data_IF_833212706168
#
_entry.id   IF_833212706168
#
_cell.length_a   1.000
_cell.length_b   1.000
_cell.length_c   1.000
_cell.angle_alpha   90.00
_cell.angle_beta   90.00
_cell.angle_gamma   90.00
#
_symmetry.space_group_name_H-M   'P 1'
#
loop_
_entity.id
_entity.type
_entity.pdbx_description
1 polymer ?
#
# COMPACT_ATOMS: atom_id res chain seq x y z
N UNK A 1 10.31 -31.35 -38.54
CA UNK A 1 11.03 -30.01 -38.02
C UNK A 1 10.73 -29.56 -37.20
N UNK A 2 10.48 -29.96 -35.94
CA UNK A 2 9.85 -29.22 -34.61
C UNK A 2 10.54 -29.82 -33.52
N UNK A 3 12.00 -30.39 -33.56
CA UNK A 3 12.21 -30.88 -32.46
C UNK A 3 13.55 -29.83 -31.69
N UNK A 4 14.20 -29.19 -32.61
CA UNK A 4 15.35 -28.48 -32.28
C UNK A 4 15.64 -27.33 -31.88
N UNK A 5 14.52 -26.16 -31.78
CA UNK A 5 14.48 -25.28 -30.88
C UNK A 5 14.00 -25.31 -29.02
N UNK A 6 13.69 -26.37 -28.42
CA UNK A 6 13.70 -26.88 -27.05
C UNK A 6 15.10 -26.87 -26.66
N UNK A 7 16.09 -27.35 -26.87
CA UNK A 7 17.16 -27.42 -26.18
C UNK A 7 17.86 -26.34 -26.16
N UNK A 8 17.75 -25.04 -26.66
CA UNK A 8 19.05 -24.16 -26.83
C UNK A 8 18.73 -23.34 -25.63
N UNK A 9 17.69 -22.97 -25.05
CA UNK A 9 17.06 -22.33 -24.09
C UNK A 9 17.50 -23.01 -22.67
N UNK A 10 17.83 -24.40 -22.30
CA UNK A 10 18.12 -24.58 -21.43
C UNK A 10 19.83 -24.82 -21.19
N UNK A 11 20.33 -24.47 -22.23
CA UNK A 11 22.01 -24.63 -21.92
C UNK A 11 22.27 -23.47 -21.78
N UNK A 12 21.95 -22.10 -22.44
CA UNK A 12 21.86 -21.21 -21.68
C UNK A 12 22.15 -20.84 -20.47
N UNK A 13 21.05 -20.99 -19.79
CA UNK A 13 20.72 -21.20 -18.29
C UNK A 13 21.72 -21.56 -17.17
N UNK A 14 22.33 -22.49 -17.55
CA UNK A 14 23.53 -23.50 -17.02
C UNK A 14 24.95 -22.89 -16.96
N UNK A 15 25.39 -22.22 -18.25
CA UNK A 15 26.44 -21.56 -17.97
C UNK A 15 26.49 -20.07 -17.12
N UNK A 16 25.18 -19.77 -16.98
CA UNK A 16 25.16 -18.25 -16.38
C UNK A 16 25.01 -18.69 -14.72
N UNK A 17 24.82 -19.86 -14.17
CA UNK A 17 24.96 -20.59 -12.68
C UNK A 17 26.23 -20.65 -12.69
N UNK A 18 26.87 -21.26 -13.44
CA UNK A 18 28.48 -21.31 -13.10
C UNK A 18 28.66 -20.74 -13.19
N UNK A 19 29.48 -19.08 -14.06
CA UNK A 19 29.88 -17.88 -13.87
C UNK A 19 29.51 -17.63 -12.26
N UNK A 20 28.51 -17.40 -11.87
CA UNK A 20 28.13 -16.74 -10.52
C UNK A 20 28.95 -17.17 -9.39
N UNK A 21 28.63 -18.86 -9.49
CA UNK A 21 29.63 -19.12 -8.39
C UNK A 21 30.77 -18.54 -8.24
N UNK A 22 31.25 -18.52 -9.86
CA UNK A 22 33.30 -18.22 -10.05
C UNK A 22 33.19 -16.71 -9.27
N UNK A 23 32.20 -15.84 -9.30
CA UNK A 23 32.64 -14.56 -9.27
C UNK A 23 32.06 -14.63 -7.78
N UNK A 24 31.83 -15.00 -7.15
CA UNK A 24 31.21 -15.24 -5.69
C UNK A 24 32.77 -15.72 -4.79
N UNK A 25 33.46 -16.63 -5.29
CA UNK A 25 34.89 -17.46 -4.76
C UNK A 25 36.29 -16.07 -4.39
N UNK A 26 36.08 -15.31 -6.14
CA UNK A 26 37.32 -14.26 -6.19
C UNK A 26 36.78 -13.31 -5.38
N UNK A 27 35.84 -12.45 -4.21
CA UNK A 27 35.50 -11.80 -3.70
C UNK A 27 35.54 -11.96 -2.17
N UNK A 28 35.39 -13.43 -1.80
CA UNK A 28 36.05 -13.89 -0.67
C UNK A 28 37.57 -14.00 -0.15
N UNK A 29 38.21 -13.96 -0.71
CA UNK A 29 39.72 -13.92 -0.98
C UNK A 29 40.28 -12.61 -0.75
N UNK A 30 39.77 -11.48 -0.80
CA UNK A 30 40.57 -10.18 -0.09
C UNK A 30 40.41 -9.81 1.19
N UNK A 31 41.40 -10.42 2.28
CA UNK A 31 41.56 -10.16 3.19
C UNK A 31 42.67 -8.92 3.31
N UNK A 32 42.50 -8.13 3.85
CA UNK A 32 43.25 -6.79 3.86
C UNK A 32 42.63 -5.96 4.98
N UNK A 33 43.71 -6.15 6.39
CA UNK A 33 43.06 -5.09 7.85
C UNK A 33 42.17 -4.35 8.30
N UNK A 34 41.51 -4.73 8.67
CA UNK A 34 40.68 -4.16 9.91
C UNK A 34 41.56 -3.64 11.19
N UNK A 35 41.52 -2.29 11.61
CA UNK A 35 42.09 -1.74 12.87
C UNK A 35 41.07 -1.75 13.63
N UNK A 36 41.16 -2.16 15.01
CA UNK A 36 39.98 -2.57 15.95
C UNK A 36 39.68 -0.90 16.35
N UNK A 37 37.94 -0.91 15.84
CA UNK A 37 37.34 0.17 16.12
C UNK A 37 36.84 0.32 17.78
N UNK A 38 36.97 1.45 18.51
CA UNK A 38 36.50 1.72 19.94
C UNK A 38 34.86 1.42 19.72
N UNK A 39 34.89 0.19 21.15
CA UNK A 39 33.83 -0.18 21.58
C UNK A 39 32.80 1.19 22.44
N UNK A 40 32.14 1.70 22.02
CA UNK A 40 31.42 2.84 21.99
C UNK A 40 29.79 2.37 22.29
N UNK A 41 30.11 1.83 23.54
CA UNK A 41 28.21 1.34 24.16
C UNK A 41 27.50 2.47 24.37
N UNK A 42 26.74 2.95 23.79
CA UNK A 42 25.57 3.91 24.45
C UNK A 42 24.11 3.73 24.22
N UNK A 43 23.77 3.18 25.15
CA UNK A 43 21.99 2.62 25.40
C UNK A 43 21.24 3.51 25.17
N UNK A 44 21.15 3.73 23.98
CA UNK A 44 19.85 5.25 23.55
C UNK A 44 18.54 5.14 24.34
N UNK A 45 18.48 5.38 25.46
CA UNK A 45 17.14 5.74 26.69
C UNK A 45 16.39 6.70 25.48
N UNK A 46 15.26 6.20 24.96
CA UNK A 46 14.56 7.13 24.25
C UNK A 46 13.43 7.82 25.85
N UNK A 47 14.59 9.09 25.41
CA UNK A 47 13.72 10.35 26.38
C UNK A 47 13.52 11.03 25.40
N UNK A 48 12.37 11.51 25.41
CA UNK A 48 11.59 12.68 23.82
C UNK A 48 12.58 13.85 24.29
N UNK A 49 13.47 14.14 23.94
CA UNK A 49 13.81 15.20 23.90
C UNK A 49 13.72 16.09 22.86
N UNK A 50 12.67 16.87 22.70
CA UNK A 50 12.87 17.31 21.02
C UNK A 50 14.38 18.41 20.82
N UNK A 51 15.22 16.96 19.90
CA UNK A 51 16.29 17.15 19.89
C UNK A 51 16.65 18.15 18.11
N UNK A 52 16.45 19.45 18.38
CA UNK A 52 16.42 20.41 17.29
C UNK A 52 17.21 19.06 16.10
N UNK A 53 16.60 18.78 14.66
CA UNK A 53 17.08 18.24 13.73
C UNK A 53 18.46 17.74 13.54
N UNK A 54 19.22 19.37 13.78
CA UNK A 54 20.58 19.49 13.42
C UNK A 54 21.25 20.28 14.85
N UNK A 55 22.81 19.60 15.44
CA UNK A 55 23.34 20.49 16.59
C UNK A 55 23.14 21.82 16.38
N UNK A 56 23.37 22.74 17.27
CA UNK A 56 23.47 24.27 17.46
C UNK A 56 24.85 24.72 16.74
N UNK A 57 24.91 25.31 16.21
CA UNK A 57 26.03 25.77 15.34
C UNK A 57 26.46 24.49 14.54
N UNK A 58 25.65 23.82 13.86
CA UNK A 58 26.52 23.15 12.42
C UNK A 58 26.02 23.63 11.48
N UNK A 59 26.47 23.31 10.35
CA UNK A 59 26.78 24.01 9.22
C UNK A 59 25.02 24.41 8.35
N UNK A 60 24.35 23.31 8.59
CA UNK A 60 22.93 23.91 8.41
C UNK A 60 22.43 24.34 9.46
N UNK A 61 22.71 25.03 10.52
CA UNK A 61 22.16 25.83 11.83
C UNK A 61 22.44 27.29 11.89
N UNK A 62 24.23 27.25 10.37
CA UNK A 62 24.44 28.35 9.55
C UNK A 62 24.37 28.95 8.56
N UNK A 63 23.67 28.28 8.20
CA UNK A 63 23.26 27.92 6.43
C UNK A 63 22.22 29.73 6.57
N UNK A 64 23.01 29.97 5.15
CA UNK A 64 21.69 31.17 4.69
C UNK A 64 20.78 30.54 4.07
N UNK A 65 19.42 31.39 4.33
CA UNK A 65 18.34 31.30 3.95
C UNK A 65 18.84 30.53 2.08
N UNK A 66 19.53 31.25 1.36
CA UNK A 66 20.06 30.96 -0.14
C UNK A 66 20.46 29.25 -0.12
N UNK A 67 21.44 28.99 0.90
CA UNK A 67 21.86 27.76 0.86
C UNK A 67 21.01 27.15 1.25
N UNK A 68 20.23 27.01 2.03
CA UNK A 68 19.06 26.11 2.63
C UNK A 68 17.97 25.71 1.39
N UNK A 69 17.17 26.91 0.55
CA UNK A 69 17.17 26.72 -0.59
C UNK A 69 17.50 26.33 -1.40
N UNK A 70 18.79 26.02 -2.16
CA UNK A 70 19.60 25.72 -2.83
C UNK A 70 19.69 24.09 -2.44
N UNK A 71 20.05 23.25 -1.05
CA UNK A 71 19.69 22.43 -0.43
C UNK A 71 18.48 21.56 -0.14
N UNK A 72 17.62 22.37 -0.53
CA UNK A 72 16.43 21.90 -0.04
C UNK A 72 15.53 20.96 -1.82
N UNK A 73 15.95 19.48 -0.98
CA UNK A 73 15.41 18.58 -2.18
C UNK A 73 14.13 18.41 -1.95
N UNK A 74 13.51 18.77 -2.84
CA UNK A 74 11.25 17.81 -2.83
C UNK A 74 11.76 16.17 -2.28
N UNK A 75 10.56 16.36 -1.53
CA UNK A 75 10.58 15.10 -0.47
C UNK A 75 10.30 13.57 -1.86
N UNK A 76 9.95 14.12 -3.33
CA UNK A 76 9.71 13.08 -4.53
C UNK A 76 10.54 13.86 -5.16
N UNK A 77 11.86 12.84 -6.19
CA UNK A 77 12.71 12.84 -6.93
C UNK A 77 12.54 13.03 -8.22
N UNK A 78 10.90 13.79 -8.44
CA UNK A 78 10.02 13.56 -9.57
C UNK A 78 10.79 14.34 -10.63
N UNK A 79 11.26 16.10 -9.96
CA UNK A 79 11.55 16.84 -11.17
C UNK A 79 13.15 16.12 -11.37
N UNK A 80 13.80 15.78 -10.87
CA UNK A 80 15.27 15.41 -11.39
C UNK A 80 14.94 13.77 -12.29
N UNK A 81 13.92 13.22 -12.10
CA UNK A 81 13.47 12.63 -12.77
C UNK A 81 13.47 12.06 -14.40
N UNK A 82 13.41 13.74 -14.55
CA UNK A 82 13.28 13.99 -16.37
C UNK A 82 11.75 13.30 -16.73
N UNK A 83 12.40 12.64 -18.00
CA UNK A 83 10.92 12.06 -18.57
C UNK A 83 9.98 10.99 -17.66
N UNK A 84 10.91 9.72 -17.00
CA UNK A 84 10.13 9.17 -15.92
C UNK A 84 9.38 9.97 -14.64
N UNK A 85 9.77 11.12 -14.66
CA UNK A 85 8.65 11.64 -13.71
C UNK A 85 7.89 11.98 -14.11
N UNK A 86 7.78 13.02 -15.45
CA UNK A 86 7.05 13.32 -16.11
C UNK A 86 6.15 12.27 -16.52
N UNK A 87 6.61 10.88 -16.95
CA UNK A 87 5.73 9.97 -17.45
C UNK A 87 4.59 9.67 -16.60
N UNK A 88 5.14 9.36 -14.98
CA UNK A 88 4.28 9.32 -13.77
C UNK A 88 3.56 9.88 -13.08
N UNK A 89 3.09 11.27 -13.74
CA UNK A 89 2.75 12.85 -13.21
C UNK A 89 1.43 12.33 -14.53
N UNK A 90 1.57 12.07 -15.78
CA UNK A 90 0.31 11.93 -16.63
C UNK A 90 0.11 10.94 -16.79
N UNK A 91 0.63 9.27 -16.05
CA UNK A 91 -0.29 8.02 -15.70
C UNK A 91 -0.84 8.34 -14.47
N UNK A 92 -0.62 9.25 -13.51
CA UNK A 92 -1.28 9.61 -12.70
C UNK A 92 -2.24 10.27 -12.48
N UNK A 93 -2.61 11.25 -13.51
CA UNK A 93 -3.74 12.16 -14.19
C UNK A 93 -4.81 11.76 -15.19
N UNK A 94 -3.81 11.09 -15.90
CA UNK A 94 -4.21 9.93 -16.86
C UNK A 94 -4.41 8.47 -17.20
N UNK A 95 -4.66 7.52 -16.54
CA UNK A 95 -4.10 5.87 -16.36
C UNK A 95 -4.09 6.04 -17.54
N UNK A 96 -5.18 5.49 -18.12
CA UNK A 96 -5.63 5.21 -19.58
C UNK A 96 -4.71 6.02 -20.71
N UNK A 97 -4.06 6.68 -20.93
CA UNK A 97 -2.83 7.38 -21.75
C UNK A 97 -1.79 6.20 -22.00
N UNK A 98 -1.58 5.41 -23.19
CA UNK A 98 -0.21 4.18 -23.51
C UNK A 98 0.97 5.22 -23.36
N UNK A 99 1.84 4.95 -23.32
CA UNK A 99 3.28 5.32 -23.20
C UNK A 99 3.25 6.29 -24.94
N UNK A 100 2.97 5.29 -25.75
CA UNK A 100 2.96 6.17 -26.83
C UNK A 100 2.05 7.63 -27.16
N UNK A 101 0.81 7.32 -26.54
CA UNK A 101 0.65 8.87 -26.08
C UNK A 101 1.19 9.31 -25.51
N UNK A 102 2.11 9.24 -24.39
CA UNK A 102 2.39 10.22 -23.43
C UNK A 102 3.30 10.94 -24.80
N UNK A 103 4.12 10.02 -24.87
CA UNK A 103 5.64 10.58 -25.76
C UNK A 103 5.48 11.17 -27.33
N UNK A 104 4.31 10.76 -27.74
CA UNK A 104 3.45 11.77 -28.49
C UNK A 104 2.96 13.28 -28.30
N UNK A 105 2.13 13.44 -26.99
CA UNK A 105 2.40 14.30 -26.73
C UNK A 105 3.83 15.09 -26.31
N UNK A 106 4.63 14.55 -25.98
CA UNK A 106 5.62 15.17 -25.39
C UNK A 106 6.53 15.47 -26.84
N UNK A 107 6.83 15.24 -28.18
CA UNK A 107 7.37 15.16 -29.08
C UNK A 107 6.72 17.04 -29.60
N UNK A 108 4.91 16.42 -29.83
CA UNK A 108 4.43 17.51 -29.97
C UNK A 108 4.30 18.86 -29.93
N UNK A 109 4.39 18.71 -28.22
CA UNK A 109 4.74 19.98 -27.40
C UNK A 109 6.48 20.49 -27.90
N UNK A 110 7.72 19.63 -27.81
CA UNK A 110 8.87 19.87 -27.92
C UNK A 110 8.74 20.49 -29.16
N UNK A 111 7.99 20.20 -30.51
CA UNK A 111 8.20 20.92 -32.26
C UNK A 111 7.53 21.49 -32.19
N UNK A 112 6.60 22.41 -31.08
CA UNK A 112 5.55 23.70 -31.09
C UNK A 112 4.57 23.10 -32.27
N UNK A 113 4.32 22.32 -32.55
CA UNK A 113 3.33 21.62 -33.59
C UNK A 113 2.42 21.90 -33.44
N UNK A 114 1.65 22.43 -32.36
CA UNK A 114 0.46 23.47 -32.24
C UNK A 114 0.38 24.83 -32.93
N UNK A 115 1.50 25.30 -32.86
CA UNK A 115 1.93 26.52 -33.19
C UNK A 115 2.03 26.78 -35.29
N UNK A 116 2.64 25.83 -35.64
CA UNK A 116 2.43 25.21 -36.60
C UNK A 116 1.36 24.79 -37.43
N UNK A 117 0.70 24.09 -36.50
CA UNK A 117 -1.18 23.77 -37.22
C UNK A 117 -1.53 25.26 -37.40
N UNK A 118 -1.66 26.09 -35.95
CA UNK A 118 -2.60 26.99 -36.23
C UNK A 118 -1.46 28.08 -37.33
N UNK A 119 -0.82 28.09 -38.02
CA UNK A 119 0.00 28.96 -39.10
C UNK A 119 -0.35 28.43 -40.45
N UNK A 120 -0.44 26.98 -40.04
CA UNK A 120 -0.62 26.65 -41.72
C UNK A 120 -1.57 25.89 -41.91
N UNK A 121 -2.75 25.52 -40.83
CA UNK A 121 -4.31 24.94 -41.19
C UNK A 121 -4.67 25.47 -42.26
N UNK A 122 -4.83 24.65 -43.30
CA UNK A 122 -5.58 24.47 -44.79
C UNK A 122 -6.66 23.53 -44.54
N UNK A 123 -7.78 23.95 -45.28
CA UNK A 123 -8.90 22.59 -45.21
C UNK A 123 -8.22 21.44 -45.88
N UNK A 124 -7.23 21.51 -46.81
CA UNK A 124 -6.60 19.80 -47.41
C UNK A 124 -5.72 19.43 -46.81
N UNK A 125 -5.28 20.27 -46.14
CA UNK A 125 -4.51 19.52 -44.98
C UNK A 125 -4.91 18.92 -43.71
N UNK A 126 -5.85 19.61 -43.06
CA UNK A 126 -7.00 18.82 -42.54
C UNK A 126 -7.66 17.45 -42.99
N UNK A 127 -8.34 17.55 -44.32
CA UNK A 127 -8.38 16.45 -44.79
C UNK A 127 -7.89 15.28 -44.87
N UNK A 128 -6.34 15.62 -45.54
CA UNK A 128 -5.14 14.58 -45.17
C UNK A 128 -4.99 14.04 -44.14
N UNK A 129 -4.68 15.17 -42.57
CA UNK A 129 -4.43 14.56 -41.44
C UNK A 129 -5.58 13.32 -41.14
N UNK A 130 -6.46 13.90 -41.67
CA UNK A 130 -8.23 12.91 -40.86
C UNK A 130 -7.72 11.26 -42.31
N UNK A 131 -7.73 11.31 -43.18
CA UNK A 131 -7.09 10.00 -43.76
C UNK A 131 -6.36 9.48 -43.16
N UNK A 132 -4.65 10.37 -42.69
CA UNK A 132 -3.84 9.58 -41.95
C UNK A 132 -4.57 9.18 -40.91
N UNK A 133 -5.24 9.62 -40.02
CA UNK A 133 -5.91 9.16 -38.72
C UNK A 133 -6.33 7.66 -39.23
N UNK A 134 -7.57 8.22 -39.76
CA UNK A 134 -8.01 6.49 -40.64
C UNK A 134 -7.08 5.41 -40.92
N UNK A 135 -6.18 5.89 -41.94
CA UNK A 135 -5.61 4.90 -42.03
C UNK A 135 -4.51 4.26 -40.58
N UNK A 136 -4.33 4.80 -40.09
CA UNK A 136 -3.65 4.43 -38.64
C UNK A 136 -4.65 3.64 -38.09
N UNK A 137 -5.81 4.37 -37.24
CA UNK A 137 -6.72 3.74 -36.88
C UNK A 137 -7.05 2.19 -37.68
N UNK A 138 -7.46 2.40 -38.41
CA UNK A 138 -7.86 0.74 -39.45
C UNK A 138 -6.69 -0.41 -39.42
N UNK A 139 -5.17 0.02 -38.83
CA UNK A 139 -4.16 -0.60 -38.96
C UNK A 139 -4.15 -1.64 -37.58
N UNK A 140 -5.19 -1.11 -36.86
CA UNK A 140 -5.51 -1.94 -35.25
C UNK A 140 -4.27 -1.99 -34.75
N UNK A 141 -3.02 -1.58 -34.87
CA UNK A 141 -1.47 -1.77 -34.38
C UNK A 141 -1.99 -1.20 -32.70
N UNK A 142 -2.62 -0.25 -32.23
CA UNK A 142 -3.31 0.15 -30.77
C UNK A 142 -3.99 -1.17 -30.38
N UNK A 143 -5.16 -1.30 -30.85
CA UNK A 143 -5.93 -2.49 -30.36
C UNK A 143 -5.44 -3.21 -29.14
N UNK A 144 -4.30 -3.87 -29.95
CA UNK A 144 -3.78 -5.13 -28.77
C UNK A 144 -3.40 -4.10 -27.84
N UNK A 145 -2.73 -3.18 -27.49
CA UNK A 145 -2.01 -2.23 -26.53
C UNK A 145 -3.12 -2.34 -25.56
N UNK A 146 -4.21 -1.74 -26.21
CA UNK A 146 -5.19 -1.03 -25.47
C UNK A 146 -5.88 -2.43 -24.64
N UNK A 147 -6.13 -2.88 -25.29
CA UNK A 147 -6.58 -4.01 -24.56
C UNK A 147 -6.14 -5.15 -23.63
N UNK A 148 -4.81 -5.33 -23.97
CA UNK A 148 -3.89 -5.58 -22.77
C UNK A 148 -3.36 -4.55 -21.78
N UNK A 149 -3.26 -3.49 -22.00
CA UNK A 149 -3.44 -2.29 -20.27
C UNK A 149 -4.74 -2.28 -20.10
N UNK A 150 -5.73 -2.43 -20.47
CA UNK A 150 -7.54 -2.70 -19.94
C UNK A 150 -7.23 -4.33 -19.40
N UNK A 151 -7.45 -4.94 -19.42
CA UNK A 151 -6.96 -6.32 -19.00
C UNK A 151 -6.12 -6.19 -17.52
N UNK A 152 -4.92 -5.45 -17.62
CA UNK A 152 -3.83 -4.99 -16.91
C UNK A 152 -4.38 -4.20 -15.25
N UNK A 153 -5.73 -3.15 -16.02
CA UNK A 153 -6.11 -2.53 -14.82
C UNK A 153 -6.84 -3.30 -14.49
N UNK A 154 -7.95 -3.85 -15.05
CA UNK A 154 -8.42 -4.69 -14.72
C UNK A 154 -8.58 -6.03 -13.20
N UNK A 155 -7.55 -6.75 -13.99
CA UNK A 155 -6.91 -7.52 -12.93
C UNK A 155 -6.55 -6.74 -11.60
N UNK A 156 -5.53 -5.59 -11.28
CA UNK A 156 -4.96 -5.03 -10.72
C UNK A 156 -6.35 -4.35 -9.81
N UNK A 157 -7.77 -3.62 -9.99
CA UNK A 157 -8.79 -3.69 -9.40
C UNK A 157 -9.04 -4.54 -8.72
N UNK A 158 -9.31 -5.80 -9.21
CA UNK A 158 -9.77 -6.94 -8.84
C UNK A 158 -8.33 -7.11 -7.54
N UNK A 159 -7.77 -7.40 -8.21
CA UNK A 159 -6.39 -7.69 -6.78
C UNK A 159 -6.56 -6.66 -5.93
N UNK A 160 -6.95 -5.54 -5.60
CA UNK A 160 -6.91 -4.77 -4.60
C UNK A 160 -8.53 -4.86 -4.18
N UNK A 161 -9.48 -4.77 -5.28
CA UNK A 161 -10.51 -5.40 -3.95
C UNK A 161 -10.78 -6.42 -3.25
N UNK A 162 -10.05 -7.48 -3.67
CA UNK A 162 -9.82 -8.79 -3.00
C UNK A 162 -8.80 -8.29 -1.68
N UNK A 163 -7.80 -7.56 -1.80
CA UNK A 163 -7.34 -7.15 -0.66
C UNK A 163 -8.28 -6.68 0.12
N UNK A 164 -8.95 -5.42 -0.12
CA UNK A 164 -9.59 -4.68 0.59
C UNK A 164 -10.75 -5.28 1.82
N UNK A 165 -11.45 -6.14 0.35
CA UNK A 165 -12.24 -7.35 1.48
C UNK A 165 -11.55 -8.54 2.57
N UNK A 166 -10.24 -8.79 2.16
CA UNK A 166 -9.79 -9.77 2.88
C UNK A 166 -9.22 -8.78 4.08
N UNK A 167 -8.73 -7.12 4.44
CA UNK A 167 -8.39 -6.22 5.25
C UNK A 167 -9.56 -6.08 5.90
N UNK A 168 -11.11 -6.38 5.20
CA UNK A 168 -11.93 -5.65 5.90
C UNK A 168 -12.41 -6.59 6.77
N UNK A 169 -12.31 -8.04 6.38
CA UNK A 169 -12.94 -9.48 6.94
C UNK A 169 -11.59 -9.65 8.51
N UNK A 170 -10.67 -9.44 8.01
CA UNK A 170 -9.62 -9.50 9.40
C UNK A 170 -9.57 -8.23 10.60
N UNK A 171 -10.43 -6.97 10.07
CA UNK A 171 -10.55 -5.87 10.71
C UNK A 171 -12.03 -6.62 11.75
N UNK A 172 -13.12 -6.47 10.68
CA UNK A 172 -14.43 -7.38 11.80
C UNK A 172 -14.33 -8.09 12.40
N UNK A 173 -13.74 -9.41 12.32
CA UNK A 173 -13.33 -10.65 13.14
C UNK A 173 -12.43 -10.15 14.30
N UNK A 174 -11.42 -8.70 14.25
CA UNK A 174 -11.11 -8.64 15.58
C UNK A 174 -11.79 -7.36 16.08
N UNK A 175 -12.95 -6.86 15.64
CA UNK A 175 -13.93 -5.78 16.29
C UNK A 175 -14.22 -6.79 17.12
N UNK A 176 -15.23 -7.91 16.70
CA UNK A 176 -16.01 -8.97 17.16
C UNK A 176 -15.45 -9.46 18.38
N UNK A 177 -13.86 -9.87 18.03
CA UNK A 177 -13.55 -10.13 19.96
C UNK A 177 -12.92 -9.50 20.67
N UNK A 178 -13.37 -8.13 20.20
CA UNK A 178 -12.92 -6.81 21.46
C UNK A 178 -14.54 -6.59 21.66
N UNK A 179 -15.75 -6.38 21.39
CA UNK A 179 -17.11 -6.57 21.79
C UNK A 179 -17.16 -7.33 22.59
N UNK A 180 -16.55 -8.89 22.13
CA UNK A 180 -16.94 -9.83 23.40
C UNK A 180 -15.92 -10.13 24.05
N UNK A 181 -15.10 -9.21 24.41
CA UNK A 181 -13.98 -9.32 25.67
C UNK A 181 -14.50 -8.74 26.96
N UNK A 182 -14.35 -9.29 27.84
CA UNK A 182 -14.54 -9.49 29.32
C UNK A 182 -13.50 -8.26 29.87
N UNK A 183 -14.15 -7.26 29.84
CA UNK A 183 -13.09 -6.38 30.42
C UNK A 183 -12.72 -6.13 32.10
N UNK A 184 -11.30 -6.26 32.24
CA UNK A 184 -11.16 -5.89 33.79
C UNK A 184 -10.52 -4.26 34.04
N UNK A 185 -11.11 -3.50 34.24
CA UNK A 185 -10.43 -1.82 34.56
C UNK A 185 -9.90 -1.74 35.92
N UNK A 186 -10.12 -2.30 36.75
CA UNK A 186 -8.97 -2.40 37.95
C UNK A 186 -7.53 -2.61 38.04
N UNK A 187 -7.02 -1.35 38.43
CA UNK A 187 -5.54 -1.49 38.27
C UNK A 187 -5.29 -2.60 39.12
N UNK A 188 -5.92 -3.13 40.38
CA UNK A 188 -5.74 -4.03 41.02
C UNK A 188 -5.79 -5.77 40.82
N UNK A 189 -6.69 -5.69 40.05
CA UNK A 189 -6.26 -7.17 39.25
C UNK A 189 -5.38 -7.34 38.40
N UNK A 190 -4.75 -6.32 37.61
CA UNK A 190 -3.53 -6.72 36.78
C UNK A 190 -2.12 -6.38 37.59
N UNK A 191 -2.27 -5.73 39.05
CA UNK A 191 -1.06 -5.77 40.09
C UNK A 191 -1.08 -7.25 40.69
N UNK A 192 -2.29 -7.45 41.16
CA UNK A 192 -2.30 -8.94 41.91
C UNK A 192 -2.31 -10.41 41.17
N UNK A 193 -1.86 -10.54 40.22
CA UNK A 193 -2.04 -11.46 39.01
C UNK A 193 -1.56 -12.51 40.53
N UNK A 194 -1.88 -13.60 41.12
CA UNK A 194 -1.98 -14.48 41.87
C UNK A 194 -1.45 -15.78 40.66
N UNK A 195 -0.66 -16.70 41.28
CA UNK A 195 -0.29 -17.93 40.72
C UNK A 195 -1.49 -18.52 39.83
N UNK A 196 -2.16 -19.01 40.05
CA UNK A 196 -3.26 -19.60 39.64
C UNK A 196 -4.57 -18.56 38.43
N UNK A 197 -3.94 -17.56 38.05
CA UNK A 197 -4.24 -16.77 36.69
C UNK A 197 -3.99 -15.49 36.50
N UNK A 198 -2.08 -15.81 35.63
CA UNK A 198 -1.59 -14.68 35.40
C UNK A 198 -2.24 -14.60 33.67
N UNK A 199 -2.19 -13.55 33.87
CA UNK A 199 -3.11 -12.71 32.47
C UNK A 199 -2.29 -13.09 31.48
N UNK A 200 -2.61 -13.96 30.11
CA UNK A 200 -1.79 -13.93 28.80
C UNK A 200 -1.16 -12.80 28.35
N UNK A 201 -0.09 -12.81 27.57
CA UNK A 201 0.35 -11.16 26.83
C UNK A 201 -0.60 -11.06 25.86
N UNK A 202 -1.76 -12.14 25.08
CA UNK A 202 -2.70 -11.94 24.37
C UNK A 202 -3.53 -10.90 24.92
N UNK A 203 -4.38 -11.47 26.49
CA UNK A 203 -5.23 -10.77 27.25
C UNK A 203 -4.67 -9.27 27.45
N UNK A 204 -3.41 -8.88 27.93
CA UNK A 204 -3.15 -7.31 28.25
C UNK A 204 -3.62 -7.37 27.02
N UNK A 205 -2.78 -7.86 25.55
CA UNK A 205 -2.75 -6.98 24.35
C UNK A 205 -4.37 -6.69 23.85
N UNK A 206 -5.15 -7.61 24.13
CA UNK A 206 -6.32 -7.51 24.10
C UNK A 206 -7.13 -6.09 24.70
N UNK A 207 -7.19 -6.30 26.24
CA UNK A 207 -7.47 -5.38 26.73
C UNK A 207 -6.99 -3.94 26.47
N UNK A 208 -5.56 -3.56 25.88
CA UNK A 208 -4.95 -2.03 25.14
C UNK A 208 -5.39 -2.08 23.72
N UNK A 209 -5.78 -2.87 23.17
CA UNK A 209 -6.64 -2.93 22.08
C UNK A 209 -8.01 -2.80 22.04
N UNK A 210 -9.02 -2.60 23.42
CA UNK A 210 -9.62 -2.43 23.23
C UNK A 210 -9.80 -0.69 23.93
N UNK A 211 -8.89 -0.48 24.99
CA UNK A 211 -8.77 1.14 25.55
C UNK A 211 -8.34 1.57 23.74
N UNK A 212 -7.85 1.25 22.58
CA UNK A 212 -7.12 2.11 21.82
C UNK A 212 -8.34 2.36 20.89
N UNK A 213 -9.67 1.99 20.99
CA UNK A 213 -10.75 2.63 20.19
C UNK A 213 -10.83 4.14 20.60
N UNK A 214 -11.15 4.76 19.14
CA UNK A 214 -11.46 6.20 19.46
C UNK A 214 -12.65 6.86 20.09
N UNK A 215 -13.57 5.92 20.08
CA UNK A 215 -15.17 5.98 21.04
C UNK A 215 -14.95 6.13 22.48
N UNK A 216 -14.08 5.58 23.05
CA UNK A 216 -13.77 5.37 24.11
C UNK A 216 -12.41 6.66 25.03
N UNK A 217 -12.20 7.43 23.94
CA UNK A 217 -11.07 8.60 24.28
C UNK A 217 -10.00 8.53 25.40
N UNK A 218 -9.48 7.22 25.66
CA UNK A 218 -8.85 6.91 26.25
C UNK A 218 -7.26 6.73 25.35
N UNK A 219 -6.34 7.30 26.33
CA UNK A 219 -4.42 7.90 25.48
C UNK A 219 -3.67 6.43 25.63
N UNK A 220 -3.68 5.50 24.57
CA UNK A 220 -2.87 4.25 24.69
C UNK A 220 -1.57 4.62 24.18
N UNK A 221 -0.20 4.65 25.39
CA UNK A 221 0.90 4.55 24.51
C UNK A 221 1.04 3.67 23.10
N UNK A 222 1.84 4.31 22.33
CA UNK A 222 2.28 3.46 21.19
C UNK A 222 3.56 2.79 21.30
N UNK A 223 3.53 1.81 20.39
CA UNK A 223 4.52 0.87 20.19
C UNK A 223 4.70 -0.41 21.15
N UNK A 224 3.66 -0.88 21.99
CA UNK A 224 3.48 -2.08 22.87
C UNK A 224 3.36 -3.04 22.15
N UNK A 225 3.25 -3.18 21.08
CA UNK A 225 2.92 -4.33 20.37
C UNK A 225 4.18 -5.61 20.28
N UNK A 226 5.15 -4.89 20.65
CA UNK A 226 6.12 -5.98 20.88
C UNK A 226 6.90 -5.93 22.14
N UNK A 227 6.05 -5.09 23.31
CA UNK A 227 7.14 -5.17 24.69
C UNK A 227 6.83 -6.33 25.71
N UNK A 228 7.72 -6.52 26.29
CA UNK A 228 7.28 -7.62 27.13
C UNK A 228 6.22 -7.79 28.00
N UNK A 229 5.75 -8.85 28.87
CA UNK A 229 4.56 -9.12 29.51
C UNK A 229 4.80 -8.26 30.71
N UNK A 230 6.14 -7.44 30.95
CA UNK A 230 6.16 -6.74 32.04
C UNK A 230 5.83 -5.34 31.95
N UNK A 231 6.04 -4.92 31.10
CA UNK A 231 5.71 -3.51 30.06
C UNK A 231 4.84 -3.02 29.74
N UNK A 232 3.97 -4.73 29.37
CA UNK A 232 2.60 -4.15 28.99
C UNK A 232 1.48 -4.11 29.91
N UNK A 233 1.74 -4.91 31.38
CA UNK A 233 1.45 -4.61 32.02
C UNK A 233 1.15 -3.11 32.94
N UNK A 234 2.50 -2.97 33.02
CA UNK A 234 3.05 -1.59 33.65
C UNK A 234 2.03 -0.44 32.65
N UNK A 235 2.27 -0.64 31.49
CA UNK A 235 1.65 0.42 30.47
C UNK A 235 -0.02 0.74 30.59
N UNK A 236 -0.51 -1.05 31.18
CA UNK A 236 -1.91 -0.82 30.99
C UNK A 236 -2.92 -0.53 32.61
N UNK A 237 -1.74 -0.80 33.53
CA UNK A 237 -1.88 -0.02 35.03
C UNK A 237 -1.93 1.06 34.86
N UNK A 238 -0.81 1.69 34.71
CA UNK A 238 -0.79 3.80 34.07
C UNK A 238 -2.14 4.10 33.62
N UNK A 239 -2.34 3.49 32.41
CA UNK A 239 -3.29 3.91 31.76
C UNK A 239 -5.05 4.28 32.34
N UNK A 240 -4.98 3.49 33.31
CA UNK A 240 -6.12 2.72 33.92
C UNK A 240 -6.01 3.51 35.07
N UNK A 241 -4.88 3.94 35.68
CA UNK A 241 -4.96 4.69 36.93
C UNK A 241 -4.83 6.32 36.78
N UNK A 242 -4.47 6.56 35.63
CA UNK A 242 -4.92 8.14 34.69
C UNK A 242 -6.44 7.90 34.31
N UNK A 243 -7.27 7.24 34.69
CA UNK A 243 -8.74 7.37 34.40
C UNK A 243 -9.40 8.30 35.71
N UNK A 244 -10.40 9.18 35.65
CA UNK A 244 -11.40 9.26 36.59
C UNK A 244 -12.62 8.19 36.99
N UNK A 245 -12.95 7.98 38.16
CA UNK A 245 -13.79 7.22 38.45
C UNK A 245 -15.31 6.92 37.26
N UNK A 246 -15.37 7.82 37.28
CA UNK A 246 -16.70 8.41 36.24
C UNK A 246 -17.03 7.57 34.74
N UNK A 247 -15.43 7.91 34.38
CA UNK A 247 -14.67 7.72 33.37
C UNK A 247 -15.15 6.03 33.23
N UNK A 248 -14.37 5.71 34.09
CA UNK A 248 -14.24 3.98 34.45
C UNK A 248 -15.52 3.54 34.25
N UNK A 249 -16.53 3.74 35.24
CA UNK A 249 -17.76 3.64 34.89
C UNK A 249 -18.40 3.65 33.54
N UNK A 250 -18.58 4.67 33.19
CA UNK A 250 -18.69 4.95 31.70
C UNK A 250 -18.65 3.93 30.64
N UNK A 251 -16.94 3.35 31.09
CA UNK A 251 -16.30 2.24 30.13
C UNK A 251 -17.12 0.90 30.39
N UNK A 252 -17.38 0.73 31.23
CA UNK A 252 -18.13 -0.63 32.38
C UNK A 252 -19.54 -0.72 31.74
N UNK A 253 -20.23 0.80 31.27
CA UNK A 253 -21.56 0.69 30.82
C UNK A 253 -21.53 0.17 29.59
N UNK A 254 -20.70 0.73 28.75
CA UNK A 254 -20.12 0.51 27.28
C UNK A 254 -20.07 -0.73 27.30
N UNK A 255 -19.23 -1.06 27.59
CA UNK A 255 -18.45 -2.99 27.85
C UNK A 255 -19.97 -4.00 27.40
N UNK A 256 -20.80 -3.57 28.81
CA UNK A 256 -21.57 -4.22 29.05
C UNK A 256 -22.79 -4.09 27.94
N UNK A 257 -23.23 -3.08 27.57
CA UNK A 257 -24.21 -2.55 26.50
C UNK A 257 -23.64 -3.19 24.89
N UNK A 258 -22.07 -3.28 24.62
CA UNK A 258 -21.46 -3.96 23.56
C UNK A 258 -21.61 -5.57 23.90
N UNK A 259 -21.70 -5.46 24.59
CA UNK A 259 -21.67 -7.30 24.92
C UNK A 259 -22.99 -7.81 24.83
N UNK A 260 -23.62 -7.10 25.27
CA UNK A 260 -25.46 -7.90 25.15
C UNK A 260 -25.65 -7.33 23.94
N UNK A 261 -25.32 -6.89 23.07
CA UNK A 261 -25.18 -6.14 21.63
C UNK A 261 -25.15 -7.63 20.27
N UNK A 262 -23.97 -7.71 20.91
CA UNK A 262 -23.09 -8.69 20.24
C UNK A 262 -23.59 -10.35 20.49
N UNK A 263 -24.22 -10.43 21.50
CA UNK A 263 -25.43 -11.10 21.90
C UNK A 263 -26.43 -11.33 21.13
N UNK A 264 -27.38 -10.72 21.01
CA UNK A 264 -28.45 -10.44 20.60
C UNK A 264 -28.63 -10.34 18.92
N UNK A 265 -27.20 -9.64 18.15
CA UNK A 265 -26.97 -9.88 16.95
C UNK A 265 -25.84 -11.47 16.35
N UNK A 266 -26.87 -12.69 16.26
CA UNK A 266 -26.38 -13.76 15.90
C UNK A 266 -25.26 -13.49 14.47
N UNK A 267 -24.00 -13.55 14.51
CA UNK A 267 -23.38 -13.21 13.37
C UNK A 267 -23.80 -13.40 11.91
N UNK A 268 -24.00 -12.93 11.19
CA UNK A 268 -24.95 -13.11 9.76
C UNK A 268 -24.26 -13.62 9.10
N UNK A 269 -22.18 -13.16 9.03
CA UNK A 269 -21.28 -13.74 8.28
C UNK A 269 -21.25 -15.30 7.97
N UNK A 270 -22.18 -16.05 7.70
CA UNK A 270 -22.36 -17.72 7.77
C UNK A 270 -23.26 -18.12 6.25
N UNK A 271 -23.41 -17.62 5.43
CA UNK A 271 -23.87 -18.32 4.16
C UNK A 271 -23.41 -17.51 3.27
N UNK A 272 -22.18 -18.00 2.65
CA UNK A 272 -22.06 -17.61 0.70
C UNK A 272 -23.41 -18.15 0.20
N UNK A 273 -23.97 -17.36 -0.35
CA UNK A 273 -25.37 -17.31 -0.88
C UNK A 273 -25.10 -18.65 -1.96
N UNK A 274 -26.35 -19.32 -1.81
CA UNK A 274 -27.11 -20.58 -2.49
C UNK A 274 -26.73 -19.81 -4.24
N UNK A 275 -26.01 -21.00 -5.36
CA UNK A 275 -26.62 -20.53 -6.39
C UNK A 275 -27.75 -20.73 -6.63
N UNK A 276 -28.18 -19.47 -7.04
CA UNK A 276 -29.74 -19.31 -8.04
C UNK A 276 -29.18 -19.88 -8.83
N UNK A 277 -29.35 -21.00 -9.65
CA UNK A 277 -29.80 -21.84 -10.95
C UNK A 277 -30.54 -21.12 -11.66
N UNK A 278 -30.98 -20.18 -12.17
CA UNK A 278 -31.38 -20.00 -13.22
C UNK A 278 -31.46 -20.45 -14.42
N UNK A 279 -32.34 -22.27 -14.35
CA UNK A 279 -31.75 -22.56 -15.58
C UNK A 279 -33.64 -21.64 -16.49
N UNK A 280 -33.67 -22.29 -18.19
CA UNK A 280 -34.45 -21.66 -19.16
C UNK A 280 -34.93 -20.50 -19.60
N UNK A 281 -34.38 -20.60 -21.00
CA UNK A 281 -34.93 -19.60 -22.09
C UNK A 281 -34.28 -19.86 -23.56
N UNK A 282 -34.26 -21.62 -23.72
CA UNK A 282 -34.31 -21.26 -25.53
C UNK A 282 -35.04 -20.86 -25.94
N UNK A 283 -34.50 -19.84 -26.96
CA UNK A 283 -36.02 -19.22 -27.95
C UNK A 283 -34.66 -19.19 -28.99
N UNK A 284 -35.03 -19.67 -30.16
CA UNK A 284 -34.53 -20.25 -31.27
C UNK A 284 -35.39 -18.82 -32.08
N UNK A 285 -34.77 -18.15 -33.46
CA UNK A 285 -35.32 -17.82 -34.43
C UNK A 285 -35.88 -16.11 -34.35
N UNK A 286 -35.25 -15.72 -35.26
CA UNK A 286 -35.87 -15.91 -36.67
C UNK A 286 -34.90 -14.39 -37.70
N UNK A 287 -34.51 -14.69 -38.44
CA UNK A 287 -34.16 -14.25 -39.55
C UNK A 287 -34.64 -13.18 -40.11
N UNK A 288 -34.42 -11.51 -40.68
CA UNK A 288 -35.11 -11.02 -41.68
C UNK A 288 -33.97 -9.85 -41.80
N UNK A 289 -33.05 -9.90 -42.52
CA UNK A 289 -33.60 -9.73 -44.09
C UNK A 289 -34.56 -8.14 -43.85
N UNK A 290 -34.17 -7.14 -44.44
CA UNK A 290 -34.42 -5.61 -44.70
C UNK A 290 -33.50 -4.79 -45.80
N UNK A 291 -33.80 -5.03 -47.27
CA UNK A 291 -33.56 -3.78 -47.90
C UNK A 291 -33.56 -2.25 -47.85
N UNK A 292 -33.02 -1.84 -48.63
CA UNK A 292 -33.41 -0.32 -49.29
C UNK A 292 -34.01 0.67 -48.41
N UNK A 293 -33.31 1.81 -47.90
CA UNK A 293 -33.52 3.13 -48.95
C UNK A 293 -32.38 4.19 -48.39
#
# INVERSE_FOLDING_TARGET
MAVTKYNRRFNVRRQSAAQKTHLKKLQAGRSGHHEPKATSSTSRRKVAVLVPLTPPGGRVDQATPAELDAAHMRTTNEVCEGTLGSTIRVKARSPAKTLRMISASAVQKQNNTKAFEAAHTTEELEKFVRRKAREEDTRHALQEVRAEHARVQKENSERKEASRKARKVKRTARDNVLEQLEIHLEPAFWDNSTVARQPTVKDISLQLSWLRVPSRGVKVPAGLSKARRAELVQALVEVLRGQDEDKVKLLYAQNVSERERAVLLPSTDGIPGETVGGTVGDEQSESEEDEDD
#
